data_IF_126271263553
#
_entry.id   IF_126271263553
#
_cell.length_a   1.000
_cell.length_b   1.000
_cell.length_c   1.000
_cell.angle_alpha   90.00
_cell.angle_beta   90.00
_cell.angle_gamma   90.00
#
_symmetry.space_group_name_H-M   'P 1'
#
loop_
_entity.id
_entity.type
_entity.pdbx_description
1 polymer ?
#
# COMPACT_ATOMS: atom_id res chain seq x y z
N UNK A 1 -5.46 0.23 -21.15
CA UNK A 1 -6.98 -0.92 -21.07
C UNK A 1 -6.13 -2.27 -20.64
N UNK A 2 -6.32 -2.98 -19.39
CA UNK A 2 -5.56 -3.94 -19.20
C UNK A 2 -6.01 -5.31 -19.22
N UNK A 3 -4.91 -6.38 -19.61
CA UNK A 3 -5.37 -7.78 -20.33
C UNK A 3 -5.46 -8.66 -19.47
N UNK A 4 -6.08 -10.08 -19.81
CA UNK A 4 -5.61 -11.54 -18.87
C UNK A 4 -4.72 -11.13 -18.42
N UNK A 5 -4.58 -11.65 -17.21
CA UNK A 5 -2.62 -11.91 -16.62
C UNK A 5 -2.08 -10.84 -16.13
N UNK A 6 -3.08 -9.50 -16.53
CA UNK A 6 -1.53 -8.42 -15.96
C UNK A 6 -2.24 -8.59 -14.47
N UNK A 7 -1.01 -7.81 -13.59
CA UNK A 7 -0.92 -7.66 -12.34
C UNK A 7 -1.35 -6.12 -11.86
N UNK A 8 -2.37 -5.99 -11.54
CA UNK A 8 -3.00 -4.75 -11.16
C UNK A 8 -3.00 -4.27 -9.29
N UNK A 9 -3.47 -3.33 -9.21
CA UNK A 9 -3.64 -3.02 -8.01
C UNK A 9 -5.13 -2.43 -7.62
N UNK A 10 -5.77 -3.23 -6.75
CA UNK A 10 -7.43 -2.73 -7.04
C UNK A 10 -7.53 -1.92 -5.10
N UNK A 11 -7.48 -0.64 -4.93
CA UNK A 11 -7.20 -0.40 -4.00
C UNK A 11 -6.00 -0.20 -3.40
N UNK A 12 -5.75 -1.42 -2.20
CA UNK A 12 -4.55 -1.31 -1.35
C UNK A 12 -3.79 -2.89 -2.03
N UNK A 13 -4.78 -3.59 -2.48
CA UNK A 13 -4.23 -5.08 -3.12
C UNK A 13 -3.85 -5.72 -4.26
N UNK A 14 -2.51 -5.83 -4.06
CA UNK A 14 -2.31 -6.53 -5.74
C UNK A 14 -3.05 -7.64 -5.74
N UNK A 15 -3.46 -7.86 -7.41
CA UNK A 15 -4.44 -8.64 -7.56
C UNK A 15 -3.99 -9.08 -9.09
N UNK A 16 -4.25 -10.01 -9.78
CA UNK A 16 -4.00 -10.82 -11.23
C UNK A 16 -5.63 -10.68 -11.36
N UNK A 17 -5.39 -10.47 -12.85
CA UNK A 17 -6.72 -10.18 -14.25
C UNK A 17 -6.85 -11.12 -14.32
N UNK A 18 -8.00 -12.01 -13.92
CA UNK A 18 -8.41 -13.49 -14.39
C UNK A 18 -9.06 -13.52 -15.83
N UNK A 19 -9.73 -12.57 -16.05
CA UNK A 19 -10.77 -12.46 -16.90
C UNK A 19 -11.74 -11.44 -17.33
N UNK A 20 -12.48 -11.24 -18.09
CA UNK A 20 -13.55 -10.57 -18.16
C UNK A 20 -14.68 -10.86 -18.17
N UNK A 21 -16.21 -10.11 -17.54
CA UNK A 21 -17.49 -10.75 -17.65
C UNK A 21 -18.33 -9.03 -17.79
N UNK A 22 -19.37 -9.64 -18.13
CA UNK A 22 -20.58 -8.08 -18.36
C UNK A 22 -21.36 -8.74 -17.28
N UNK A 23 -21.28 -7.70 -16.90
CA UNK A 23 -22.01 -7.55 -15.30
C UNK A 23 -23.31 -8.14 -15.80
N UNK A 24 -24.28 -9.15 -15.02
CA UNK A 24 -25.54 -9.17 -14.90
C UNK A 24 -26.74 -8.26 -14.46
N UNK A 25 -25.93 -7.77 -13.04
CA UNK A 25 -26.50 -6.25 -12.45
C UNK A 25 -26.72 -4.88 -13.32
N UNK A 26 -25.52 -4.32 -13.70
CA UNK A 26 -25.24 -3.15 -14.06
C UNK A 26 -24.88 -3.10 -15.64
N UNK A 27 -25.19 -4.19 -16.30
CA UNK A 27 -24.74 -4.88 -17.85
C UNK A 27 -23.53 -3.74 -18.49
N UNK A 28 -22.21 -3.49 -17.72
CA UNK A 28 -21.17 -2.87 -17.94
C UNK A 28 -20.30 -4.10 -17.68
N UNK A 29 -18.89 -4.01 -18.49
CA UNK A 29 -17.93 -5.07 -18.71
C UNK A 29 -17.26 -4.38 -17.29
N UNK A 30 -16.68 -5.95 -16.91
CA UNK A 30 -15.73 -6.08 -15.85
C UNK A 30 -15.05 -6.72 -16.14
N UNK A 31 -13.53 -6.38 -14.97
CA UNK A 31 -12.44 -7.22 -14.69
C UNK A 31 -12.55 -8.16 -13.78
N UNK A 32 -12.74 -9.47 -13.97
CA UNK A 32 -12.56 -10.37 -12.71
C UNK A 32 -11.32 -10.18 -12.00
N UNK A 33 -11.30 -9.57 -10.76
CA UNK A 33 -10.08 -10.02 -10.07
C UNK A 33 -9.36 -11.04 -9.28
N UNK A 34 -8.38 -11.52 -8.54
CA UNK A 34 -8.18 -12.56 -7.80
C UNK A 34 -7.28 -12.08 -6.88
N UNK A 35 -6.81 -11.89 -5.29
CA UNK A 35 -5.36 -11.36 -5.10
C UNK A 35 -4.11 -12.22 -5.84
N UNK A 36 -2.72 -11.66 -5.68
CA UNK A 36 -1.85 -11.82 -6.37
C UNK A 36 -1.04 -13.35 -5.65
N UNK A 37 -1.53 -13.21 -4.65
CA UNK A 37 -1.57 -14.31 -3.38
C UNK A 37 -2.12 -15.49 -3.21
N UNK A 38 -3.15 -15.51 -4.42
CA UNK A 38 -4.86 -15.99 -3.30
C UNK A 38 -4.41 -17.64 -3.81
N UNK A 39 -5.11 -18.17 -2.41
CA UNK A 39 -5.11 -19.59 -2.03
C UNK A 39 -6.64 -19.98 -3.13
N UNK A 40 -6.44 -21.24 -2.97
CA UNK A 40 -7.74 -21.95 -3.57
C UNK A 40 -8.86 -21.41 -2.82
N UNK A 41 -9.69 -20.73 -3.27
CA UNK A 41 -11.36 -20.26 -2.79
C UNK A 41 -11.12 -18.89 -2.69
N UNK A 42 -9.89 -18.00 -2.94
CA UNK A 42 -10.02 -16.98 -2.58
C UNK A 42 -11.02 -15.84 -3.70
N UNK A 43 -11.68 -15.12 -2.54
CA UNK A 43 -12.77 -14.17 -3.12
C UNK A 43 -12.46 -13.59 -4.71
N UNK A 44 -13.27 -13.57 -5.49
CA UNK A 44 -13.34 -12.61 -6.61
C UNK A 44 -13.58 -11.98 -6.72
N UNK A 45 -13.04 -10.70 -7.13
CA UNK A 45 -13.53 -9.18 -6.76
C UNK A 45 -13.82 -8.73 -8.48
N UNK A 46 -15.11 -7.93 -8.65
CA UNK A 46 -15.81 -7.61 -10.28
C UNK A 46 -15.58 -5.96 -9.97
N UNK A 47 -14.64 -5.25 -11.06
CA UNK A 47 -14.65 -4.32 -11.48
C UNK A 47 -14.73 -3.74 -12.38
N UNK A 48 -15.43 -2.36 -12.62
CA UNK A 48 -15.78 -2.29 -13.96
C UNK A 48 -14.38 -1.70 -14.72
N UNK A 49 -14.46 -1.72 -15.51
CA UNK A 49 -13.30 -1.28 -16.85
C UNK A 49 -13.12 0.02 -17.19
N UNK A 50 -14.72 1.04 -16.77
CA UNK A 50 -14.67 2.02 -16.81
C UNK A 50 -14.01 2.97 -15.91
N UNK A 51 -13.70 1.75 -14.57
CA UNK A 51 -13.27 1.98 -13.42
C UNK A 51 -13.49 4.04 -13.15
N UNK A 52 -14.70 4.18 -13.19
CA UNK A 52 -15.53 5.62 -11.91
C UNK A 52 -14.77 6.16 -11.15
N UNK A 53 -14.51 4.66 -9.96
CA UNK A 53 -14.31 5.23 -8.76
C UNK A 53 -12.42 5.22 -8.75
N UNK A 54 -12.09 5.62 -9.66
CA UNK A 54 -10.84 5.52 -9.46
C UNK A 54 -9.82 4.41 -8.97
N UNK A 55 -9.96 3.44 -8.51
CA UNK A 55 -9.46 2.68 -7.39
C UNK A 55 -8.66 1.27 -8.72
N UNK A 56 -8.77 1.44 -9.23
CA UNK A 56 -8.23 0.32 -10.17
C UNK A 56 -6.47 1.03 -10.65
N UNK A 57 -5.20 0.75 -10.16
CA UNK A 57 -4.31 0.89 -10.94
C UNK A 57 -3.53 -0.02 -11.54
N UNK A 58 -2.61 1.08 -12.17
CA UNK A 58 -1.53 -0.25 -12.34
C UNK A 58 -0.29 -0.62 -11.31
N UNK A 59 0.16 -1.93 -11.31
CA UNK A 59 1.07 -2.07 -10.41
C UNK A 59 2.52 -1.36 -10.50
N UNK A 60 3.15 -0.86 -9.22
CA UNK A 60 3.96 0.29 -9.12
C UNK A 60 5.68 -0.29 -10.36
N UNK A 61 5.96 0.23 -10.52
CA UNK A 61 7.23 0.17 -11.48
C UNK A 61 8.51 -0.10 -10.64
N UNK A 62 9.80 -0.55 -11.00
CA UNK A 62 10.96 -0.39 -10.06
C UNK A 62 11.38 0.99 -10.29
N UNK A 63 11.53 1.81 -11.75
CA UNK A 63 11.66 3.11 -11.79
C UNK A 63 11.01 3.53 -10.21
N UNK A 64 9.77 3.82 -10.51
CA UNK A 64 8.49 4.76 -9.78
C UNK A 64 8.80 4.14 -7.92
N UNK A 65 9.24 3.22 -7.95
CA UNK A 65 10.22 2.69 -6.56
C UNK A 65 10.90 3.62 -6.04
N UNK A 66 12.25 3.41 -6.97
CA UNK A 66 13.14 4.71 -6.51
C UNK A 66 12.93 5.85 -6.56
N UNK A 67 12.39 6.28 -7.33
CA UNK A 67 11.45 8.31 -7.20
C UNK A 67 11.09 7.90 -5.93
N UNK A 68 10.23 6.62 -5.41
CA UNK A 68 9.07 6.57 -3.92
C UNK A 68 10.47 6.96 -2.96
N UNK A 69 11.61 5.95 -3.10
CA UNK A 69 12.69 5.83 -2.22
C UNK A 69 12.96 7.49 -1.86
N UNK A 70 13.77 8.10 -2.98
CA UNK A 70 14.31 9.29 -3.36
C UNK A 70 13.18 10.74 -2.62
N UNK A 71 12.05 10.25 -2.82
CA UNK A 71 10.74 10.74 -2.02
C UNK A 71 10.55 10.84 -0.69
N UNK A 72 11.30 10.03 0.07
CA UNK A 72 10.67 9.69 1.47
C UNK A 72 11.16 10.55 2.15
N UNK A 73 12.45 10.91 2.16
CA UNK A 73 13.01 12.31 2.73
C UNK A 73 12.04 13.72 3.11
N UNK A 74 11.62 14.37 1.38
CA UNK A 74 10.10 15.00 1.69
C UNK A 74 9.09 15.22 2.01
N UNK A 75 8.67 13.40 2.33
CA UNK A 75 7.56 13.32 3.04
C UNK A 75 7.27 13.92 4.42
N UNK A 76 6.15 14.73 4.62
CA UNK A 76 6.23 15.29 6.41
C UNK A 76 5.59 14.34 6.78
N UNK A 77 5.73 14.37 8.41
CA UNK A 77 5.40 13.43 8.98
C UNK A 77 3.92 14.57 9.37
N UNK A 78 3.05 13.41 10.00
CA UNK A 78 1.48 14.13 10.36
C UNK A 78 1.67 14.65 11.64
N UNK A 79 0.82 15.62 11.85
CA UNK A 79 0.43 16.66 12.94
C UNK A 79 0.43 15.60 14.01
N UNK A 80 1.18 16.02 15.27
CA UNK A 80 1.23 15.00 16.40
C UNK A 80 0.11 15.48 17.16
N UNK A 81 -1.12 15.19 17.22
CA UNK A 81 -2.14 15.27 18.01
C UNK A 81 -2.63 13.67 18.84
N UNK A 82 -2.76 13.33 19.63
CA UNK A 82 -2.84 12.50 19.95
C UNK A 82 -4.44 11.52 20.08
N UNK A 83 -5.38 12.87 20.04
CA UNK A 83 -6.95 12.20 19.50
C UNK A 83 -7.14 12.40 18.46
N UNK A 84 -6.83 12.70 17.76
CA UNK A 84 -6.77 13.07 15.82
C UNK A 84 -5.87 12.00 15.43
N UNK A 85 -4.84 10.79 15.96
CA UNK A 85 -4.33 10.20 15.53
C UNK A 85 -4.49 8.95 14.65
N UNK A 86 -5.39 8.06 15.32
CA UNK A 86 -6.34 7.39 14.32
C UNK A 86 -7.38 7.63 13.20
N UNK A 87 -7.81 8.97 13.23
CA UNK A 87 -8.49 9.98 12.46
C UNK A 87 -7.72 10.03 11.28
N UNK A 88 -6.48 10.76 11.72
CA UNK A 88 -5.64 11.03 10.74
C UNK A 88 -5.13 9.58 9.56
N UNK A 89 -4.92 8.50 10.51
CA UNK A 89 -4.26 7.52 9.67
C UNK A 89 -5.24 7.06 8.74
N UNK A 90 -6.53 6.89 9.46
CA UNK A 90 -7.45 6.13 8.70
C UNK A 90 -8.04 6.97 7.46
N UNK A 91 -7.67 8.10 7.54
CA UNK A 91 -7.76 8.87 6.46
C UNK A 91 -7.66 8.72 5.22
N UNK A 92 -5.57 8.65 5.10
CA UNK A 92 -4.64 8.24 4.12
C UNK A 92 -4.55 6.72 3.76
N UNK A 93 -5.09 6.03 4.97
CA UNK A 93 -5.45 4.65 3.94
C UNK A 93 -6.57 4.51 3.20
N UNK A 94 -7.46 5.00 3.76
CA UNK A 94 -8.73 5.10 2.40
C UNK A 94 -8.45 5.47 1.26
N UNK A 95 -7.10 6.27 0.58
CA UNK A 95 -6.29 6.67 -0.05
C UNK A 95 -6.30 5.25 -0.84
N UNK A 96 -5.86 5.79 -2.68
CA UNK A 96 -4.53 4.68 -3.34
C UNK A 96 -3.40 5.35 -3.57
N UNK A 97 -2.87 6.23 -2.66
CA UNK A 97 -1.65 7.07 -2.96
C UNK A 97 -0.69 6.08 -2.22
N UNK A 98 0.75 5.75 -2.52
CA UNK A 98 1.53 4.76 -2.33
C UNK A 98 2.43 5.83 -1.27
N UNK A 99 2.45 7.21 -1.63
CA UNK A 99 3.06 8.25 -0.13
C UNK A 99 2.24 8.02 1.24
N UNK A 100 1.23 8.28 0.47
CA UNK A 100 0.17 7.98 2.29
C UNK A 100 0.74 7.23 2.80
N UNK A 101 1.17 6.05 2.50
CA UNK A 101 1.52 4.99 3.16
C UNK A 101 2.71 5.35 4.01
N UNK A 102 3.43 5.85 3.19
CA UNK A 102 4.97 6.13 4.17
C UNK A 102 4.96 7.74 5.04
N UNK A 103 3.72 8.16 4.81
CA UNK A 103 3.79 9.21 6.13
C UNK A 103 3.04 8.74 6.94
N UNK A 104 2.05 7.55 7.03
CA UNK A 104 2.18 6.75 8.36
C UNK A 104 2.73 5.98 8.96
N UNK A 105 3.44 5.25 7.67
CA UNK A 105 5.35 4.69 8.73
C UNK A 105 5.90 5.44 9.37
N UNK A 106 6.36 6.79 7.99
CA UNK A 106 6.91 7.80 9.29
C UNK A 106 6.77 8.02 10.59
N UNK A 107 5.88 8.51 10.33
CA UNK A 107 4.60 9.39 11.72
C UNK A 107 4.89 8.41 13.02
N UNK A 108 4.27 6.98 12.48
CA UNK A 108 4.15 5.76 13.55
C UNK A 108 5.75 5.52 13.82
N UNK A 109 6.13 5.10 13.08
CA UNK A 109 8.10 5.22 13.35
C UNK A 109 8.53 6.02 14.23
N UNK A 110 8.21 7.05 14.21
CA UNK A 110 9.21 8.72 14.73
C UNK A 110 8.42 8.95 16.71
N UNK A 111 6.83 8.64 16.19
CA UNK A 111 6.14 8.74 17.50
C UNK A 111 6.35 7.61 18.36
N UNK A 112 6.45 6.64 17.84
CA UNK A 112 7.18 5.17 18.85
C UNK A 112 8.49 4.98 19.10
N UNK A 113 9.23 5.62 18.21
CA UNK A 113 10.28 5.79 18.88
C UNK A 113 11.07 6.97 19.79
N UNK A 114 9.98 8.04 19.98
CA UNK A 114 10.32 9.12 20.52
C UNK A 114 9.56 8.89 22.15
N UNK A 115 8.21 7.58 22.07
CA UNK A 115 7.93 7.14 23.58
C UNK A 115 8.73 6.39 24.06
N UNK A 116 9.63 5.31 23.35
CA UNK A 116 10.79 4.26 24.07
C UNK A 116 11.66 5.46 24.59
N UNK A 117 12.16 5.78 23.90
CA UNK A 117 13.04 7.01 24.27
C UNK A 117 12.88 8.09 25.48
N UNK A 118 11.54 7.83 26.00
CA UNK A 118 10.86 8.17 27.15
C UNK A 118 10.67 7.26 27.96
N UNK A 119 10.90 5.92 27.91
CA UNK A 119 10.92 4.75 28.92
C UNK A 119 9.25 4.43 28.69
N UNK A 120 8.44 4.95 27.74
CA UNK A 120 7.40 4.43 27.59
C UNK A 120 7.18 2.99 26.38
N UNK A 121 6.28 2.66 26.78
CA UNK A 121 5.70 1.69 25.75
C UNK A 121 5.09 2.15 24.43
N UNK A 122 5.18 1.56 23.46
CA UNK A 122 4.65 2.20 21.98
C UNK A 122 2.72 2.09 21.65
N UNK A 123 2.87 2.87 21.45
CA UNK A 123 1.52 3.52 20.99
C UNK A 123 0.66 2.15 20.36
N UNK A 124 -0.70 1.99 21.05
CA UNK A 124 -1.24 0.79 20.13
C UNK A 124 -2.05 1.32 18.54
N UNK A 125 -2.07 2.27 18.46
CA UNK A 125 -2.26 2.57 17.44
C UNK A 125 -1.70 3.02 16.30
N UNK A 126 -0.47 3.43 17.08
CA UNK A 126 0.57 3.79 16.12
C UNK A 126 1.29 2.34 15.76
N UNK A 127 1.78 1.28 16.37
CA UNK A 127 1.75 0.13 16.06
C UNK A 127 0.56 -0.86 15.17
N UNK A 128 -0.50 -0.49 15.35
CA UNK A 128 -1.50 -1.18 14.36
C UNK A 128 -1.76 -0.22 12.79
N UNK A 129 -1.53 0.40 12.85
CA UNK A 129 -1.16 1.41 11.45
C UNK A 129 -0.21 1.23 10.95
N UNK A 130 1.04 1.18 11.12
CA UNK A 130 2.35 1.20 11.00
C UNK A 130 2.41 -0.42 10.07
N UNK A 131 1.64 -1.66 10.70
CA UNK A 131 1.88 -2.81 10.41
C UNK A 131 0.85 -2.85 9.31
N UNK A 132 -0.79 -2.28 9.31
CA UNK A 132 -1.11 -1.88 8.34
C UNK A 132 -0.55 -1.50 6.99
N UNK A 133 -0.07 -0.33 6.91
CA UNK A 133 0.98 0.83 6.21
C UNK A 133 2.07 -0.38 5.51
N UNK A 134 2.77 -0.80 6.60
CA UNK A 134 4.04 -1.68 5.81
C UNK A 134 3.36 -2.95 5.20
N UNK A 135 1.90 -3.62 5.44
CA UNK A 135 1.52 -4.95 4.65
C UNK A 135 1.00 -4.17 3.26
N UNK A 136 -0.05 -3.46 3.08
CA UNK A 136 0.58 -3.03 1.79
C UNK A 136 1.74 -2.39 0.88
N UNK A 137 2.17 -1.56 1.77
CA UNK A 137 3.47 -1.29 0.61
C UNK A 137 4.22 -2.35 0.75
N UNK A 138 4.70 -2.92 1.52
CA UNK A 138 5.65 -3.94 1.08
C UNK A 138 5.41 -5.03 0.80
N UNK A 139 4.12 -5.69 0.65
CA UNK A 139 3.41 -6.65 -0.52
C UNK A 139 3.62 -6.43 -1.84
N UNK A 140 3.18 -4.92 -2.27
CA UNK A 140 3.45 -4.22 -3.25
C UNK A 140 4.70 -4.14 -4.12
N UNK A 141 5.59 -3.71 -3.32
CA UNK A 141 6.93 -3.58 -3.69
C UNK A 141 7.57 -5.25 -4.05
N UNK A 142 7.41 -6.26 -3.38
CA UNK A 142 7.72 -7.66 -3.23
C UNK A 142 7.08 -8.04 -4.47
N UNK A 143 5.91 -7.76 -5.11
CA UNK A 143 5.79 -8.24 -6.43
C UNK A 143 6.16 -7.43 -7.40
N UNK A 144 6.05 -6.23 -7.33
CA UNK A 144 6.76 -5.36 -8.32
C UNK A 144 8.44 -5.48 -8.67
N UNK A 145 8.97 -6.08 -7.66
CA UNK A 145 10.64 -6.29 -7.75
C UNK A 145 10.79 -7.98 -7.43
N UNK A 146 9.91 -8.53 -8.00
CA UNK A 146 9.63 -9.94 -7.99
C UNK A 146 10.90 -10.51 -6.48
N UNK A 147 10.28 -10.12 -5.40
CA UNK A 147 11.25 -10.51 -4.11
C UNK A 147 9.86 -10.75 -3.06
N UNK A 148 10.64 -11.45 -1.80
CA UNK A 148 9.90 -11.97 -0.97
C UNK A 148 9.24 -10.39 -0.03
N UNK A 149 8.18 -10.68 0.93
CA UNK A 149 7.76 -9.27 1.90
C UNK A 149 9.21 -8.72 2.20
N UNK A 150 9.50 -9.58 2.82
CA UNK A 150 10.61 -9.48 4.17
C UNK A 150 12.26 -8.51 3.31
N UNK A 151 12.37 -9.42 2.21
CA UNK A 151 13.60 -8.93 1.28
C UNK A 151 13.21 -7.32 0.80
N UNK A 152 12.01 -7.36 -0.11
CA UNK A 152 11.37 -5.93 -0.19
C UNK A 152 11.28 -5.00 0.52
N UNK A 153 11.03 -5.51 1.87
CA UNK A 153 11.15 -3.95 3.41
C UNK A 153 12.56 -3.92 3.60
N UNK A 154 13.23 -5.09 3.70
CA UNK A 154 14.99 -5.01 3.72
C UNK A 154 15.74 -4.13 2.72
N UNK A 155 14.97 -4.09 1.00
CA UNK A 155 15.41 -2.94 0.14
C UNK A 155 15.22 -1.99 0.24
N UNK A 156 14.02 -1.77 0.93
CA UNK A 156 13.63 -0.79 0.97
C UNK A 156 13.82 0.46 1.96
N UNK A 157 14.44 -0.32 3.17
CA UNK A 157 14.67 0.63 4.25
C UNK A 157 16.03 0.62 4.15
N UNK A 158 16.83 -0.13 3.81
CA UNK A 158 18.25 -0.12 3.22
C UNK A 158 18.92 1.28 2.62
N UNK A 159 17.55 1.76 1.04
CA UNK A 159 17.89 2.23 0.10
C UNK A 159 17.33 3.36 0.99
N UNK A 160 16.17 3.78 1.62
CA UNK A 160 15.99 5.07 2.29
C UNK A 160 17.32 5.29 2.94
N UNK A 161 17.36 4.38 4.06
CA UNK A 161 19.17 5.09 4.74
C UNK A 161 20.07 5.53 4.48
N UNK A 162 20.55 5.10 2.81
CA UNK A 162 21.88 5.23 2.08
C UNK A 162 21.16 6.30 1.49
N UNK A 163 20.09 7.05 0.73
CA UNK A 163 19.63 8.90 0.67
C UNK A 163 19.47 9.68 1.97
N UNK A 164 19.45 8.87 2.60
CA UNK A 164 19.51 10.16 4.06
C UNK A 164 20.97 10.90 4.32
N UNK A 165 21.89 9.87 3.52
CA UNK A 165 23.39 10.24 4.00
C UNK A 165 23.45 11.15 2.56
#
# INVERSE_FOLDING_TARGET
MFKVNDIVVYRRIVCRIVGKHRSDFTKEMCYILVPYHADEGSTRMQVPIANKAGHLRALITKEEIEELIASTAYIDLLENKPANMKSQYANLLKTDDIHDLIAIIKTSYSRNQARIENHKKTASVDDEYLHKAENYLFNELAVALDMSYEAAKEYFNSRVEQASR
#
